data_IF_347012873010
#
_entry.id   IF_347012873010
#
_cell.length_a   1.000
_cell.length_b   1.000
_cell.length_c   1.000
_cell.angle_alpha   90.00
_cell.angle_beta   90.00
_cell.angle_gamma   90.00
#
_symmetry.space_group_name_H-M   'P 1'
#
loop_
_entity.id
_entity.type
_entity.pdbx_description
1 polymer ?
#
# COMPACT_ATOMS: atom_id res chain seq x y z
N UNK A 1 22.63 3.21 -14.75
CA UNK A 1 22.31 3.09 -13.49
C UNK A 1 22.90 2.76 -11.96
N UNK A 2 23.10 2.89 -11.50
CA UNK A 2 23.17 2.62 -9.71
C UNK A 2 22.35 2.96 -8.85
N UNK A 3 21.96 2.50 -8.02
CA UNK A 3 21.55 2.67 -6.96
C UNK A 3 22.20 3.30 -5.50
N UNK A 4 23.62 3.69 -6.07
CA UNK A 4 24.67 3.36 -4.96
C UNK A 4 24.78 4.74 -4.63
N UNK A 5 23.89 5.64 -4.95
CA UNK A 5 23.78 7.13 -4.66
C UNK A 5 22.28 7.04 -3.21
N UNK A 6 21.65 5.65 -3.42
CA UNK A 6 20.94 5.87 -2.14
C UNK A 6 21.33 5.36 -0.50
N UNK A 7 20.92 6.26 0.16
CA UNK A 7 21.46 6.08 1.40
C UNK A 7 20.26 5.56 2.19
N UNK A 8 20.27 4.42 2.85
CA UNK A 8 19.48 3.61 3.88
C UNK A 8 19.41 4.73 5.03
N UNK A 9 17.88 5.29 5.17
CA UNK A 9 17.90 5.82 6.90
C UNK A 9 16.35 5.94 7.39
N UNK A 10 16.32 6.32 8.21
CA UNK A 10 15.08 6.49 9.21
C UNK A 10 14.17 7.47 8.38
N UNK A 11 13.13 7.58 9.09
CA UNK A 11 12.31 8.71 8.84
C UNK A 11 12.33 9.96 9.31
N UNK A 12 12.96 9.60 10.71
CA UNK A 12 13.21 11.02 11.50
C UNK A 12 14.64 11.74 10.80
N UNK A 13 15.56 10.89 10.18
CA UNK A 13 16.83 11.06 9.65
C UNK A 13 16.88 11.25 8.39
N UNK A 14 15.69 11.84 7.98
CA UNK A 14 15.48 12.64 6.20
C UNK A 14 15.79 13.78 6.65
N UNK A 15 16.53 14.15 5.36
CA UNK A 15 17.13 15.39 5.08
C UNK A 15 16.35 15.54 3.52
N UNK A 16 16.26 17.32 3.27
CA UNK A 16 15.85 17.86 2.35
C UNK A 16 16.86 17.25 1.01
N UNK A 17 16.70 17.33 -0.08
CA UNK A 17 16.95 16.73 -1.65
C UNK A 17 18.20 15.21 -1.64
N UNK A 18 17.99 14.78 -0.43
CA UNK A 18 19.05 12.98 -0.39
C UNK A 18 18.22 12.54 -0.98
N UNK A 19 18.94 11.56 -1.31
CA UNK A 19 18.14 10.10 -2.34
C UNK A 19 18.00 8.57 -1.12
N UNK A 20 17.32 8.49 -1.09
CA UNK A 20 16.87 7.76 0.24
C UNK A 20 16.68 6.25 0.05
N UNK A 21 16.77 5.29 1.09
CA UNK A 21 15.63 3.85 0.93
C UNK A 21 15.07 4.08 2.71
N UNK A 22 13.87 4.15 2.43
CA UNK A 22 12.95 3.99 3.56
C UNK A 22 11.85 2.72 3.51
N UNK A 23 12.52 1.69 5.18
CA UNK A 23 11.34 0.99 5.12
C UNK A 23 10.48 1.56 6.54
N UNK A 24 9.03 1.31 6.02
CA UNK A 24 8.28 1.49 6.76
C UNK A 24 6.91 1.15 6.43
N UNK A 25 5.39 1.01 7.75
CA UNK A 25 4.43 1.02 6.99
C UNK A 25 3.31 1.96 6.81
N UNK A 26 2.77 1.33 5.73
CA UNK A 26 1.75 2.78 5.51
C UNK A 26 0.87 3.00 6.76
N UNK A 27 0.64 4.28 6.65
CA UNK A 27 0.14 4.57 7.85
C UNK A 27 -1.44 5.43 7.47
N UNK A 28 -1.45 6.11 6.24
CA UNK A 28 -2.43 6.87 5.16
C UNK A 28 -2.43 6.32 4.22
N UNK A 29 -3.61 5.97 3.79
CA UNK A 29 -4.48 5.50 2.61
C UNK A 29 -3.82 6.59 1.39
N UNK A 30 -3.36 5.83 0.74
CA UNK A 30 -3.40 6.79 -1.02
C UNK A 30 -4.86 7.33 -1.51
N UNK A 31 -4.60 9.01 -1.63
CA UNK A 31 -5.25 9.73 -2.01
C UNK A 31 -4.66 10.46 -3.16
N UNK A 32 -5.75 10.37 -4.82
CA UNK A 32 -5.35 11.21 -5.66
C UNK A 32 -5.74 12.20 -5.90
N UNK A 33 -5.14 13.56 -5.73
CA UNK A 33 -4.91 14.70 -5.75
C UNK A 33 -5.35 15.17 -7.16
N UNK A 34 -5.84 16.34 -7.52
CA UNK A 34 -6.33 17.35 -8.55
C UNK A 34 -4.91 16.84 -9.60
N UNK A 35 -4.68 16.82 -10.74
CA UNK A 35 -3.90 16.45 -11.40
C UNK A 35 -3.12 15.31 -11.24
N UNK A 36 -3.95 14.36 -10.96
CA UNK A 36 -3.66 12.92 -10.82
C UNK A 36 -2.31 12.23 -10.37
N UNK A 37 -1.88 12.96 -9.08
CA UNK A 37 -0.95 12.93 -8.14
C UNK A 37 -1.55 11.82 -7.41
N UNK A 38 -0.73 11.04 -6.52
CA UNK A 38 -1.21 10.18 -5.39
C UNK A 38 -0.19 10.04 -4.07
N UNK A 39 -0.95 10.58 -3.71
CA UNK A 39 -0.62 11.16 -2.22
C UNK A 39 -0.43 9.49 -1.26
N UNK A 40 0.28 9.40 -0.35
CA UNK A 40 0.10 8.31 0.77
C UNK A 40 1.15 8.81 1.96
N UNK A 41 0.77 8.33 3.37
CA UNK A 41 1.99 8.16 4.06
C UNK A 41 2.43 7.04 5.27
N UNK A 42 3.63 6.78 5.16
CA UNK A 42 4.25 6.23 5.41
C UNK A 42 4.90 6.06 7.02
N UNK A 43 5.00 5.24 8.17
CA UNK A 43 5.28 5.38 9.40
C UNK A 43 6.43 4.54 9.43
N UNK A 44 7.59 4.90 10.33
CA UNK A 44 8.01 3.72 10.86
C UNK A 44 8.36 3.48 12.48
N UNK A 45 9.37 3.24 13.40
CA UNK A 45 9.22 2.94 14.31
C UNK A 45 9.71 4.85 15.29
N UNK A 46 10.30 5.46 14.52
CA UNK A 46 10.93 6.81 14.58
C UNK A 46 9.91 8.42 13.93
N UNK A 47 9.23 8.15 13.54
CA UNK A 47 8.29 9.32 12.73
C UNK A 47 7.11 9.09 11.49
N UNK A 48 6.89 9.93 11.06
CA UNK A 48 5.97 9.44 9.85
C UNK A 48 6.63 10.37 8.94
N UNK A 49 6.25 10.00 7.33
CA UNK A 49 6.53 10.90 6.05
C UNK A 49 5.71 10.88 5.16
N UNK A 50 4.86 11.72 4.37
CA UNK A 50 4.52 11.68 3.17
C UNK A 50 5.17 10.96 2.09
N UNK A 51 5.09 10.29 1.08
CA UNK A 51 5.07 10.06 0.18
C UNK A 51 4.42 10.11 -1.30
N UNK A 52 5.32 10.68 -2.23
CA UNK A 52 4.34 11.04 -3.38
C UNK A 52 4.99 10.42 -4.97
N UNK A 53 4.23 9.86 -5.72
CA UNK A 53 3.91 9.58 -6.55
C UNK A 53 3.37 10.43 -7.97
N UNK A 54 4.21 11.28 -8.76
CA UNK A 54 3.72 11.94 -9.62
C UNK A 54 2.86 11.39 -11.07
N UNK A 55 2.34 12.38 -11.03
CA UNK A 55 1.66 12.10 -12.48
C UNK A 55 2.73 11.39 -13.54
N UNK A 56 3.55 11.82 -13.91
CA UNK A 56 4.53 11.39 -15.29
C UNK A 56 4.86 9.76 -14.56
N UNK A 57 4.63 9.26 -13.62
CA UNK A 57 5.02 7.82 -12.80
C UNK A 57 4.15 7.11 -14.19
N UNK A 58 2.95 7.19 -14.43
CA UNK A 58 1.72 6.80 -15.01
C UNK A 58 1.51 5.32 -14.40
N UNK A 59 1.28 4.01 -15.14
CA UNK A 59 0.87 2.84 -13.81
C UNK A 59 1.48 2.82 -12.86
N UNK A 60 2.44 3.20 -12.46
CA UNK A 60 3.28 2.88 -11.37
C UNK A 60 2.57 3.79 -9.99
N UNK A 61 1.69 4.50 -10.40
CA UNK A 61 0.11 5.34 -9.41
C UNK A 61 -0.71 4.61 -9.04
N UNK A 62 -0.92 3.22 -10.27
CA UNK A 62 -1.68 2.20 -9.71
C UNK A 62 -1.51 1.28 -8.96
N UNK A 63 0.09 1.06 -8.77
CA UNK A 63 0.57 0.47 -7.97
C UNK A 63 0.19 1.05 -6.32
N UNK A 64 0.90 2.15 -6.40
CA UNK A 64 0.30 3.17 -5.38
C UNK A 64 -0.86 3.01 -4.67
N UNK A 65 -2.05 3.19 -5.50
CA UNK A 65 -3.30 3.42 -4.64
C UNK A 65 -3.62 1.96 -4.56
N UNK A 66 -3.32 0.54 -4.33
CA UNK A 66 -3.19 -0.53 -4.30
C UNK A 66 -3.13 -0.82 -2.89
N UNK A 67 -1.95 0.30 -2.60
CA UNK A 67 -1.68 0.21 -1.11
C UNK A 67 -2.65 0.31 -0.01
N UNK A 68 -2.75 -1.01 1.00
CA UNK A 68 -3.89 -0.33 1.82
C UNK A 68 -2.87 0.41 3.68
N UNK A 69 -3.59 0.57 4.47
CA UNK A 69 -3.30 0.24 5.54
C UNK A 69 -2.47 -0.60 6.08
N UNK A 70 -1.60 -0.09 6.73
CA UNK A 70 -0.70 -1.69 7.19
C UNK A 70 0.15 -2.73 6.48
N UNK A 71 0.21 -2.25 5.00
CA UNK A 71 1.10 -2.49 4.01
C UNK A 71 2.35 -2.26 4.32
N UNK A 72 3.26 -3.61 4.66
CA UNK A 72 4.83 -3.36 4.72
C UNK A 72 5.61 -2.77 4.25
N UNK A 73 5.95 -1.82 3.08
CA UNK A 73 7.01 -1.53 2.30
C UNK A 73 8.42 -1.23 2.42
N UNK A 74 9.33 -0.88 1.60
CA UNK A 74 10.81 -0.29 0.88
C UNK A 74 10.41 0.75 0.01
N UNK A 75 10.74 1.70 0.67
CA UNK A 75 10.48 3.03 -0.59
C UNK A 75 11.88 3.70 -0.72
N UNK A 76 12.41 3.72 -2.20
CA UNK A 76 13.28 4.39 -3.02
C UNK A 76 12.88 5.05 -3.32
N UNK A 77 13.05 6.98 -2.96
CA UNK A 77 13.44 7.69 -3.59
C UNK A 77 14.30 9.14 -3.83
N UNK A 78 13.71 10.59 -3.98
CA UNK A 78 14.25 11.68 -3.06
C UNK A 78 13.38 12.16 -2.26
N UNK A 79 14.33 12.79 -1.06
CA UNK A 79 13.87 13.92 0.20
C UNK A 79 13.21 15.17 -0.93
N UNK A 80 12.12 15.55 -1.03
CA UNK A 80 11.86 16.74 -1.18
C UNK A 80 11.83 18.06 0.14
N UNK A 81 12.16 19.41 -0.47
CA UNK A 81 11.96 20.18 1.24
C UNK A 81 10.67 20.93 0.74
N UNK A 82 9.68 20.82 0.27
CA UNK A 82 8.57 21.86 -0.08
C UNK A 82 7.57 21.08 -1.00
N UNK A 83 6.19 20.32 -0.48
CA UNK A 83 6.46 20.27 0.58
C UNK A 83 7.44 19.01 0.84
N UNK A 84 7.81 18.54 2.58
CA UNK A 84 8.70 17.96 3.05
C UNK A 84 7.66 16.46 2.92
N UNK A 85 8.45 15.55 2.27
CA UNK A 85 7.66 14.60 1.34
C UNK A 85 9.09 13.39 0.98
N UNK A 86 8.75 12.09 0.25
CA UNK A 86 9.94 11.34 -0.35
C UNK A 86 8.89 11.32 -1.68
N UNK A 87 9.74 11.91 -2.80
CA UNK A 87 9.32 11.22 -4.32
C UNK A 87 9.75 10.32 -4.52
N UNK A 88 8.76 9.14 -4.75
CA UNK A 88 8.58 8.06 -4.72
C UNK A 88 9.54 7.52 -6.28
N UNK A 89 10.57 6.69 -6.44
CA UNK A 89 11.03 5.90 -7.70
C UNK A 89 10.73 4.44 -8.14
N UNK A 90 10.52 3.71 -6.39
CA UNK A 90 10.58 2.32 -6.72
C UNK A 90 9.94 2.12 -5.34
N UNK A 91 9.28 1.20 -5.78
CA UNK A 91 8.67 0.57 -4.13
C UNK A 91 8.93 -1.15 -4.04
N UNK A 92 9.60 -1.36 -3.15
CA UNK A 92 8.81 -2.68 -2.60
C UNK A 92 7.69 -2.98 -1.56
N UNK A 93 7.00 -3.59 -2.19
CA UNK A 93 5.78 -4.54 -1.08
C UNK A 93 6.39 -5.66 -0.49
N UNK A 94 6.69 -5.22 0.72
CA UNK A 94 7.10 -6.58 1.36
C UNK A 94 5.75 -7.52 1.84
N UNK A 95 5.07 -7.31 2.77
CA UNK A 95 3.79 -7.60 3.33
C UNK A 95 2.74 -6.90 2.52
N UNK A 96 1.79 -7.80 2.18
CA UNK A 96 0.53 -6.86 2.33
C UNK A 96 -0.57 -6.94 3.61
N UNK A 97 -1.73 -6.35 4.16
CA UNK A 97 -2.36 -6.68 5.09
C UNK A 97 -3.61 -7.58 4.22
N UNK A 98 -3.96 -8.64 5.12
CA UNK A 98 -5.29 -9.34 4.78
C UNK A 98 -6.36 -8.65 5.00
N UNK A 99 -7.33 -7.91 4.59
CA UNK A 99 -8.10 -7.34 4.87
C UNK A 99 -9.87 -8.85 4.52
N UNK A 100 -10.18 -8.55 4.97
CA UNK A 100 -11.88 -9.45 4.87
C UNK A 100 -13.03 -8.59 4.34
N UNK A 101 -14.07 -8.53 3.01
CA UNK A 101 -15.25 -8.47 3.39
C UNK A 101 -16.23 -8.66 3.76
N UNK A 102 -17.26 -8.60 3.87
CA UNK A 102 -18.60 -9.34 4.26
C UNK A 102 -18.79 -8.93 2.95
N UNK A 103 -19.75 -10.95 2.63
CA UNK A 103 -20.00 -10.71 1.23
C UNK A 103 -21.55 -11.34 1.80
N UNK A 104 -21.86 -12.33 2.80
CA UNK A 104 -23.00 -12.37 2.86
C UNK A 104 -23.52 -12.06 4.32
N UNK A 105 -24.80 -12.13 4.56
CA UNK A 105 -25.84 -12.19 5.23
C UNK A 105 -25.50 -13.80 6.31
N UNK A 106 -25.53 -13.89 7.73
CA UNK A 106 -25.47 -15.25 8.18
C UNK A 106 -26.97 -16.02 8.12
N UNK A 107 -26.47 -17.16 7.72
CA UNK A 107 -27.64 -18.43 7.43
C UNK A 107 -28.07 -18.72 9.17
N UNK A 108 -29.30 -18.52 9.11
CA UNK A 108 -29.77 -18.83 10.55
C UNK A 108 -29.73 -21.00 10.70
N UNK A 109 -28.98 -21.04 11.72
CA UNK A 109 -28.71 -22.63 11.42
C UNK A 109 -30.31 -23.20 12.12
N UNK A 110 -31.13 -22.69 11.97
CA UNK A 110 -32.82 -23.35 12.79
C UNK A 110 -33.42 -23.72 11.20
N UNK A 111 -34.10 -22.50 10.67
CA UNK A 111 -35.02 -21.93 9.56
C UNK A 111 -33.73 -22.22 8.05
N UNK A 112 -32.81 -22.17 7.80
CA UNK A 112 -32.00 -22.08 7.17
C UNK A 112 -32.12 -20.72 6.23
N UNK A 113 -32.99 -19.46 6.63
CA UNK A 113 -32.95 -18.61 5.82
C UNK A 113 -31.77 -17.53 6.25
N UNK A 114 -31.76 -16.58 5.53
CA UNK A 114 -30.53 -15.26 5.77
C UNK A 114 -30.89 -14.59 6.81
N UNK A 115 -30.05 -14.14 7.46
CA UNK A 115 -30.46 -12.86 9.17
C UNK A 115 -30.63 -12.06 8.40
N UNK A 116 -31.18 -10.89 9.07
CA UNK A 116 -31.09 -9.49 8.46
C UNK A 116 -30.17 -8.77 9.63
N UNK A 117 -29.43 -7.86 9.49
CA UNK A 117 -29.04 -6.75 9.81
C UNK A 117 -29.89 -6.25 11.03
N UNK A 118 -29.07 -6.08 12.98
CA UNK A 118 -29.78 -5.14 13.76
C UNK A 118 -29.09 -3.69 13.16
N UNK A 119 -28.29 -3.25 12.49
CA UNK A 119 -27.94 -1.96 12.34
C UNK A 119 -26.20 -2.53 12.50
N UNK A 120 -25.58 -1.56 12.11
CA UNK A 120 -23.38 -0.77 12.71
C UNK A 120 -23.42 -1.78 13.62
N UNK A 121 -22.27 -2.40 13.49
CA UNK A 121 -22.20 -3.71 14.66
C UNK A 121 -22.67 -3.97 15.72
N UNK A 122 -24.06 -4.24 15.56
CA UNK A 122 -25.07 -4.70 16.13
C UNK A 122 -25.62 -6.47 15.90
N UNK A 123 -24.89 -6.81 14.72
CA UNK A 123 -24.77 -8.11 13.97
C UNK A 123 -26.38 -8.60 13.32
N UNK A 124 -26.81 -9.52 13.56
CA UNK A 124 -27.75 -10.10 13.09
C UNK A 124 -28.91 -10.84 13.55
N UNK A 125 -30.02 -10.56 12.95
CA UNK A 125 -31.20 -11.32 13.93
C UNK A 125 -31.80 -12.22 12.28
N UNK A 126 -32.40 -13.79 12.71
CA UNK A 126 -33.33 -14.44 12.07
C UNK A 126 -35.26 -13.47 12.09
N UNK A 127 -35.22 -13.33 11.71
CA UNK A 127 -36.82 -12.60 11.87
C UNK A 127 -38.11 -13.44 12.32
N UNK A 128 -38.06 -14.99 12.04
CA UNK A 128 -38.48 -16.38 12.43
C UNK A 128 -38.08 -16.76 13.22
N UNK A 129 -36.78 -16.74 13.45
CA UNK A 129 -36.22 -18.02 14.80
C UNK A 129 -36.10 -17.02 15.67
N UNK A 130 -35.74 -15.54 15.90
CA UNK A 130 -35.54 -14.78 16.63
C UNK A 130 -33.82 -15.09 17.08
N UNK A 131 -33.37 -16.15 16.29
CA UNK A 131 -31.76 -16.08 17.24
C UNK A 131 -31.16 -15.22 16.13
N UNK A 132 -29.63 -15.20 16.82
CA UNK A 132 -28.89 -14.22 16.80
C UNK A 132 -27.50 -14.62 16.21
N UNK A 133 -26.78 -13.64 14.97
CA UNK A 133 -25.36 -14.10 15.02
C UNK A 133 -25.07 -12.68 15.24
N UNK A 134 -23.02 -12.68 15.52
CA UNK A 134 -22.67 -11.73 15.63
C UNK A 134 -22.11 -10.90 14.00
N UNK A 135 -21.25 -12.34 13.50
CA UNK A 135 -21.11 -11.98 12.40
C UNK A 135 -21.63 -12.62 10.88
N UNK A 136 -21.30 -12.17 9.81
CA UNK A 136 -21.70 -12.05 8.34
C UNK A 136 -20.65 -13.21 7.67
N UNK A 137 -20.71 -13.80 6.67
CA UNK A 137 -20.07 -14.83 5.63
C UNK A 137 -18.94 -13.71 5.57
N UNK A 138 -17.50 -13.79 5.83
CA UNK A 138 -16.54 -12.78 5.64
C UNK A 138 -15.77 -13.91 4.29
N UNK A 139 -15.23 -12.79 3.32
CA UNK A 139 -14.47 -13.44 1.99
C UNK A 139 -13.03 -12.71 2.19
N UNK A 140 -12.14 -12.98 2.08
CA UNK A 140 -10.54 -12.16 1.65
C UNK A 140 -10.95 -11.45 0.82
N UNK A 141 -10.93 -10.07 0.90
CA UNK A 141 -10.94 -8.54 -0.10
C UNK A 141 -9.62 -9.12 -1.12
N UNK A 142 -9.80 -9.39 -2.66
CA UNK A 142 -9.18 -9.43 -3.76
C UNK A 142 -7.75 -7.90 -3.70
N UNK A 143 -6.44 -8.27 -3.43
CA UNK A 143 -5.69 -6.98 -3.55
C UNK A 143 -5.54 -7.04 -4.50
N UNK A 144 -5.50 -6.02 -5.40
CA UNK A 144 -5.05 -5.07 -6.59
C UNK A 144 -3.52 -5.04 -7.04
N UNK A 145 -2.89 -5.02 -5.83
CA UNK A 145 -1.27 -5.46 -5.36
C UNK A 145 -0.95 -6.37 -5.14
N UNK A 146 0.29 -7.14 -5.18
CA UNK A 146 1.11 -8.17 -4.63
C UNK A 146 2.54 -7.72 -4.06
N UNK A 147 2.88 -8.78 -3.23
CA UNK A 147 4.27 -8.45 -2.80
C UNK A 147 5.06 -8.25 -3.95
N UNK A 148 6.13 -7.76 -4.39
CA UNK A 148 7.05 -7.30 -5.15
C UNK A 148 7.49 -5.57 -5.31
N UNK A 149 8.57 -5.93 -6.33
CA UNK A 149 9.61 -4.60 -6.49
C UNK A 149 8.97 -4.03 -7.52
N UNK A 150 8.44 -3.14 -7.16
CA UNK A 150 7.91 -2.08 -8.25
C UNK A 150 8.47 -1.09 -8.79
N UNK A 151 9.06 -0.35 -10.18
CA UNK A 151 9.55 0.84 -10.67
C UNK A 151 8.68 1.96 -11.56
N UNK A 152 9.06 3.26 -11.47
CA UNK A 152 8.56 4.27 -12.57
C UNK A 152 8.76 3.53 -14.28
N UNK A 153 8.36 4.34 -15.28
CA UNK A 153 8.43 3.75 -16.54
C UNK A 153 9.69 4.95 -16.39
N UNK A 154 10.21 4.38 -17.59
CA UNK A 154 11.50 5.07 -18.08
C UNK A 154 11.32 6.62 -18.79
N UNK A 155 10.47 7.03 -18.76
CA UNK A 155 10.21 8.27 -18.76
C UNK A 155 10.28 9.11 -17.80
N UNK A 156 10.19 8.20 -16.56
CA UNK A 156 9.77 9.24 -15.04
C UNK A 156 11.11 9.10 -14.20
N UNK A 157 11.90 7.91 -15.05
CA UNK A 157 13.47 7.77 -14.04
C UNK A 157 14.19 8.43 -14.37
N UNK A 158 14.43 8.99 -13.46
CA UNK A 158 15.86 9.68 -13.14
C UNK A 158 17.18 8.95 -13.45
N UNK A 159 17.98 9.02 -14.56
CA UNK A 159 18.95 8.62 -15.01
C UNK A 159 20.19 8.17 -14.14
N UNK A 160 20.14 8.12 -13.34
CA UNK A 160 21.29 7.68 -11.80
C UNK A 160 20.36 6.27 -11.92
N UNK A 161 18.68 6.44 -11.46
CA UNK A 161 18.03 5.07 -10.82
C UNK A 161 18.69 3.58 -11.66
N UNK A 162 18.64 2.53 -11.13
CA UNK A 162 19.33 1.63 -11.29
C UNK A 162 17.85 0.95 -11.70
N UNK A 163 17.48 0.08 -13.00
CA UNK A 163 16.41 -0.60 -13.53
C UNK A 163 16.06 -1.70 -13.23
N UNK A 164 14.98 -2.20 -12.90
CA UNK A 164 14.59 -3.52 -12.65
C UNK A 164 15.26 -4.70 -12.88
N UNK A 165 15.48 -4.24 -14.48
CA UNK A 165 16.15 -5.64 -15.51
C UNK A 165 17.55 -5.57 -15.38
N UNK A 166 18.09 -4.42 -14.49
CA UNK A 166 19.60 -4.77 -14.23
C UNK A 166 19.83 -6.11 -12.57
N UNK A 167 18.55 -6.01 -11.57
CA UNK A 167 18.52 -6.91 -10.74
C UNK A 167 18.59 -8.04 -10.70
N UNK A 168 17.66 -8.65 -11.86
CA UNK A 168 17.64 -10.35 -12.43
C UNK A 168 19.00 -10.71 -13.31
N UNK A 169 20.00 -10.21 -13.66
CA UNK A 169 21.13 -10.56 -14.34
C UNK A 169 22.03 -11.24 -12.96
N UNK A 170 22.30 -10.87 -11.80
CA UNK A 170 22.98 -11.80 -10.47
C UNK A 170 22.85 -13.19 -10.24
N UNK A 171 21.70 -13.48 -11.29
CA UNK A 171 21.43 -15.14 -11.04
C UNK A 171 21.39 -16.21 -11.54
N UNK A 172 22.32 -15.64 -13.06
CA UNK A 172 23.09 -16.55 -13.87
C UNK A 172 24.00 -16.93 -13.73
N UNK A 173 24.61 -16.39 -12.90
CA UNK A 173 26.44 -16.86 -12.64
C UNK A 173 26.59 -17.31 -11.11
N UNK A 174 26.24 -18.56 -11.29
CA UNK A 174 26.47 -19.03 -9.77
C UNK A 174 26.03 -20.46 -9.88
#
# INVERSE_FOLDING_TARGET
GSDDHLVTSTIKGLESFQSVIIDGRVSKKPVTLPGGHVIFSITDETSCVDCAAYEPTKQFRDVVRGLEVGDVIRVFGGVREQPFSVNIEKIKIKQCVTEFEKVENPVCPICGKHMKSKGREQGFVCKRCKTTAKQGRMKRKKRSVQNGLYEVPVCARRHLSKPLCRFQRKRKDQ
#
